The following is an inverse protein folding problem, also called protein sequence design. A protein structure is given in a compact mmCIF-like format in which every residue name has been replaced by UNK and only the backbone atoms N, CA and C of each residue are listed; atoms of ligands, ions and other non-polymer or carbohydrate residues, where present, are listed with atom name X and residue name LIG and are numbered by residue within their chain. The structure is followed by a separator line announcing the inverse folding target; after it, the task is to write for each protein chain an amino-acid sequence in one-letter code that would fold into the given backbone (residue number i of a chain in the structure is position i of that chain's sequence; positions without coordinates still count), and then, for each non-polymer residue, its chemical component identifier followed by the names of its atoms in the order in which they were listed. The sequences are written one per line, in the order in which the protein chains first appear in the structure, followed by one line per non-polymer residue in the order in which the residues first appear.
data_IF_581485825890
#
_entry.id   IF_581485825890
#
_cell.length_a   1.000
_cell.length_b   1.000
_cell.length_c   1.000
_cell.angle_alpha   90.00
_cell.angle_beta   90.00
_cell.angle_gamma   90.00
#
_symmetry.space_group_name_H-M   'P 1'
#
loop_
_entity.id
_entity.type
_entity.pdbx_description
1 polymer ?
#
# COMPACT_ATOMS: atom_id res chain seq x y z
N UNK A 1 -35.78 -19.02 16.55
CA UNK A 1 -36.06 -17.16 15.62
C UNK A 1 -34.52 -16.97 15.22
N UNK A 2 -34.52 -16.25 13.78
CA UNK A 2 -33.19 -15.82 12.96
C UNK A 2 -32.67 -14.84 13.95
N UNK A 3 -31.77 -14.23 14.57
CA UNK A 3 -31.21 -13.40 15.07
C UNK A 3 -31.65 -12.59 13.63
N UNK A 4 -32.15 -11.44 13.75
CA UNK A 4 -31.84 -9.97 12.65
C UNK A 4 -30.32 -9.75 13.12
N UNK A 5 -29.45 -9.29 12.18
CA UNK A 5 -28.10 -9.06 11.51
C UNK A 5 -28.24 -7.45 12.52
N UNK A 6 -27.57 -7.03 13.42
CA UNK A 6 -27.51 -6.06 14.08
C UNK A 6 -26.57 -4.46 13.01
N UNK A 7 -25.99 -5.18 12.16
CA UNK A 7 -25.20 -4.15 11.25
C UNK A 7 -26.07 -3.96 10.56
N UNK A 8 -27.08 -4.97 9.51
CA UNK A 8 -27.79 -4.72 8.77
C UNK A 8 -29.01 -3.23 9.78
N UNK A 9 -29.34 -3.22 10.46
CA UNK A 9 -29.86 -2.21 11.04
C UNK A 9 -29.08 -1.08 11.77
N UNK A 10 -27.79 -1.06 11.46
CA UNK A 10 -27.23 -0.27 11.84
C UNK A 10 -27.35 1.37 11.82
N UNK A 11 -26.93 2.57 12.07
CA UNK A 11 -27.47 3.99 11.75
C UNK A 11 -25.90 3.89 10.10
N UNK A 12 -24.82 3.76 10.71
CA UNK A 12 -23.72 3.66 9.99
C UNK A 12 -23.26 2.43 8.89
N UNK A 13 -24.41 1.63 8.80
CA UNK A 13 -24.25 0.29 8.01
C UNK A 13 -23.20 0.50 6.79
N UNK A 14 -23.72 1.69 5.82
CA UNK A 14 -22.95 2.31 4.80
C UNK A 14 -21.96 2.04 5.23
N UNK A 15 -20.96 2.34 5.77
CA UNK A 15 -19.49 2.85 6.44
C UNK A 15 -19.35 1.67 6.63
N UNK A 16 -19.77 0.63 7.57
CA UNK A 16 -18.88 -1.04 8.24
C UNK A 16 -18.92 -1.44 6.54
N UNK A 17 -19.90 -1.47 5.74
CA UNK A 17 -19.96 -2.21 4.52
C UNK A 17 -18.72 -1.90 3.66
N UNK A 18 -18.49 -0.40 3.33
CA UNK A 18 -17.09 0.08 3.00
C UNK A 18 -15.71 -0.42 3.48
N UNK A 19 -15.80 -0.44 5.01
CA UNK A 19 -14.42 -0.86 5.60
C UNK A 19 -14.38 -2.22 5.51
N UNK A 20 -15.23 -2.94 5.82
CA UNK A 20 -15.02 -4.23 5.17
C UNK A 20 -14.72 -4.80 3.92
N UNK A 21 -14.98 -3.91 2.78
CA UNK A 21 -14.59 -3.89 1.38
C UNK A 21 -13.35 -3.78 1.08
N UNK A 22 -12.89 -2.63 1.91
CA UNK A 22 -11.23 -2.29 1.83
C UNK A 22 -10.60 -3.33 3.17
N UNK A 23 -11.24 -4.28 3.28
CA UNK A 23 -10.33 -5.30 4.36
C UNK A 23 -9.45 -5.05 5.35
N UNK A 24 -10.33 -3.65 6.08
CA UNK A 24 -9.77 -3.04 7.24
C UNK A 24 -10.12 -4.18 8.17
N UNK A 25 -9.03 -4.43 9.52
CA UNK A 25 -8.90 -5.33 10.21
C UNK A 25 -10.00 -5.15 11.50
N UNK A 26 -10.83 -6.12 11.69
CA UNK A 26 -12.19 -6.75 12.37
C UNK A 26 -11.81 -6.24 13.36
N UNK A 27 -10.83 -5.98 14.46
CA UNK A 27 -10.64 -5.53 15.53
C UNK A 27 -10.94 -3.94 15.51
N UNK A 28 -10.53 -2.89 14.09
CA UNK A 28 -10.59 -1.96 14.02
C UNK A 28 -11.88 -1.12 13.86
N UNK A 29 -12.81 -1.94 13.16
CA UNK A 29 -13.85 -1.70 12.52
C UNK A 29 -14.60 -2.01 13.56
N UNK A 30 -14.36 -2.86 14.63
CA UNK A 30 -15.18 -3.13 15.93
C UNK A 30 -15.06 -2.43 16.68
N UNK A 31 -14.05 -2.24 16.95
CA UNK A 31 -13.85 -0.48 18.07
C UNK A 31 -14.13 0.92 17.87
N UNK A 32 -14.26 1.32 16.32
CA UNK A 32 -14.78 2.58 16.29
C UNK A 32 -16.75 2.16 16.00
N UNK A 33 -17.49 1.09 16.01
CA UNK A 33 -18.46 1.11 15.71
C UNK A 33 -19.45 0.56 17.29
N UNK A 34 -18.61 0.06 17.97
CA UNK A 34 -18.86 -0.50 19.08
C UNK A 34 -19.80 -2.21 18.68
N UNK A 35 -19.17 -2.79 17.79
CA UNK A 35 -19.90 -4.23 17.32
C UNK A 35 -18.46 -5.32 17.39
N UNK A 36 -19.42 -6.36 17.98
CA UNK A 36 -18.25 -7.53 18.14
C UNK A 36 -17.63 -8.52 16.68
N UNK A 37 -16.44 -8.66 16.50
CA UNK A 37 -15.99 -8.73 15.13
C UNK A 37 -16.46 -10.36 14.82
N UNK A 38 -16.97 -11.00 15.64
CA UNK A 38 -18.40 -12.03 15.15
C UNK A 38 -19.43 -11.53 14.41
N UNK A 39 -20.22 -10.39 14.62
CA UNK A 39 -20.96 -9.50 13.75
C UNK A 39 -20.58 -9.54 12.64
N UNK A 40 -19.42 -8.42 12.78
CA UNK A 40 -18.66 -8.25 11.57
C UNK A 40 -18.45 -9.41 10.68
N UNK A 41 -17.88 -10.79 10.84
CA UNK A 41 -17.70 -11.42 10.15
C UNK A 41 -18.96 -12.02 9.59
N UNK A 42 -20.10 -12.22 10.56
CA UNK A 42 -21.63 -12.80 9.82
C UNK A 42 -22.15 -11.82 8.59
N UNK A 43 -21.92 -10.87 9.13
CA UNK A 43 -22.19 -9.68 7.80
C UNK A 43 -21.30 -9.70 6.67
N UNK A 44 -20.45 -9.28 6.87
CA UNK A 44 -19.44 -10.07 5.60
C UNK A 44 -19.79 -10.87 4.67
N UNK A 45 -19.83 -12.42 4.93
CA UNK A 45 -20.21 -13.13 4.58
C UNK A 45 -21.87 -13.31 4.19
N UNK A 46 -22.87 -13.05 4.57
CA UNK A 46 -24.47 -13.21 4.78
C UNK A 46 -25.24 -11.94 4.17
N UNK A 47 -24.55 -10.81 4.33
CA UNK A 47 -25.31 -9.32 4.15
C UNK A 47 -24.71 -8.48 3.39
N UNK A 48 -22.89 -8.30 3.17
CA UNK A 48 -22.38 -7.73 2.53
C UNK A 48 -23.11 -7.39 0.81
N UNK A 49 -23.45 -6.22 0.57
CA UNK A 49 -23.63 -5.90 -0.82
C UNK A 49 -22.79 -6.74 -1.67
N UNK A 50 -23.29 -7.50 -2.93
CA UNK A 50 -22.08 -8.52 -3.90
C UNK A 50 -21.88 -7.58 -4.89
N UNK A 51 -22.59 -6.19 -5.36
CA UNK A 51 -22.23 -5.16 -5.96
C UNK A 51 -21.51 -4.19 -5.74
N UNK A 52 -20.97 -4.10 -4.09
CA UNK A 52 -20.29 -2.98 -3.71
C UNK A 52 -18.57 -4.07 -3.63
N UNK A 53 -18.73 -5.62 -3.44
CA UNK A 53 -17.66 -6.39 -3.57
C UNK A 53 -16.87 -5.94 -4.62
N UNK A 54 -18.06 -6.31 -6.11
CA UNK A 54 -17.60 -6.02 -7.00
C UNK A 54 -17.22 -5.34 -7.75
N UNK A 55 -17.46 -3.78 -7.16
CA UNK A 55 -17.24 -2.68 -7.80
C UNK A 55 -15.69 -2.34 -6.89
N UNK A 56 -15.60 -2.40 -5.77
CA UNK A 56 -13.83 -2.28 -5.37
C UNK A 56 -12.73 -3.55 -5.86
N UNK A 57 -13.43 -4.82 -6.30
CA UNK A 57 -12.60 -5.41 -6.68
C UNK A 57 -12.34 -4.74 -8.83
N UNK A 58 -13.03 -4.42 -8.79
CA UNK A 58 -13.06 -3.77 -10.16
C UNK A 58 -11.77 -2.74 -9.73
N UNK A 59 -11.72 -1.76 -8.87
CA UNK A 59 -11.36 -0.61 -8.71
C UNK A 59 -10.09 -0.89 -8.33
N UNK A 60 -9.79 -2.34 -7.93
CA UNK A 60 -8.32 -2.63 -7.44
C UNK A 60 -7.70 -3.18 -8.88
N UNK A 61 -8.32 -3.96 -9.75
CA UNK A 61 -8.07 -4.38 -10.80
C UNK A 61 -7.54 -3.86 -11.61
N UNK A 62 -8.63 -3.23 -11.68
CA UNK A 62 -8.37 -1.81 -13.23
C UNK A 62 -7.24 -0.27 -13.10
N UNK A 63 -6.92 -0.10 -11.59
CA UNK A 63 -6.38 1.30 -10.74
C UNK A 63 -4.73 1.26 -11.12
N UNK A 64 -4.03 -0.05 -10.96
CA UNK A 64 -2.16 0.05 -10.94
C UNK A 64 -2.07 -0.92 -12.03
N UNK A 65 -2.60 -2.30 -12.14
CA UNK A 65 -1.89 -2.90 -13.20
C UNK A 65 -2.50 -2.16 -15.59
N UNK A 66 -3.52 -1.70 -15.31
CA UNK A 66 -4.29 -0.98 -15.82
C UNK A 66 -3.58 0.14 -16.39
N UNK A 67 -3.27 1.07 -15.95
CA UNK A 67 -2.20 2.41 -15.53
C UNK A 67 -1.22 1.93 -15.63
N UNK A 68 -0.28 0.97 -15.70
CA UNK A 68 1.02 1.15 -15.96
C UNK A 68 0.85 0.12 -17.38
N UNK A 69 -0.02 -0.09 -18.00
CA UNK A 69 -0.02 -0.61 -19.04
C UNK A 69 -0.20 0.19 -20.38
N UNK A 70 -1.12 0.92 -19.62
CA UNK A 70 -1.65 2.26 -20.78
C UNK A 70 -0.24 3.10 -20.45
N UNK A 71 0.01 3.65 -19.96
CA UNK A 71 1.19 4.55 -19.55
C UNK A 71 2.64 3.45 -20.85
N UNK A 72 2.68 2.64 -20.33
CA UNK A 72 3.40 1.54 -21.05
C UNK A 72 2.71 1.59 -22.96
N UNK A 73 1.94 1.63 -23.19
CA UNK A 73 1.69 2.18 -24.62
C UNK A 73 1.94 3.10 -25.34
N UNK A 74 1.31 3.99 -24.14
CA UNK A 74 1.55 5.51 -24.63
C UNK A 74 3.01 5.67 -25.01
N UNK A 75 4.06 5.25 -24.30
CA UNK A 75 6.00 5.43 -24.73
C UNK A 75 5.91 4.93 -25.64
N UNK A 76 5.55 3.36 -26.31
CA UNK A 76 6.06 2.88 -27.42
C UNK A 76 5.00 3.78 -28.42
N UNK A 77 4.41 4.15 -28.82
CA UNK A 77 3.96 5.32 -29.35
C UNK A 77 4.46 6.82 -29.95
N UNK A 78 4.77 7.20 -28.73
CA UNK A 78 5.79 8.36 -28.70
C UNK A 78 7.11 8.27 -29.14
N UNK A 79 7.72 6.63 -28.82
CA UNK A 79 9.26 5.79 -29.39
C UNK A 79 9.14 6.00 -31.06
N UNK A 80 7.59 5.60 -31.99
CA UNK A 80 7.62 5.29 -32.88
C UNK A 80 7.16 6.52 -33.98
N UNK A 81 5.95 7.11 -33.38
CA UNK A 81 6.13 8.97 -34.17
C UNK A 81 7.55 9.58 -34.05
N UNK A 82 8.19 9.63 -33.08
CA UNK A 82 9.61 10.00 -32.83
C UNK A 82 10.39 9.69 -34.21
N UNK A 83 10.83 8.23 -34.10
CA UNK A 83 11.69 7.49 -35.10
C UNK A 83 10.82 8.09 -36.77
N UNK A 84 9.33 8.04 -36.81
CA UNK A 84 8.93 8.23 -38.13
C UNK A 84 8.59 10.23 -38.64
N UNK A 85 9.19 10.39 -37.16
CA UNK A 85 9.31 11.98 -37.55
C UNK A 85 10.76 12.33 -37.68
N UNK A 86 11.70 11.69 -37.58
CA UNK A 86 13.26 11.45 -38.02
C UNK A 86 13.42 11.40 -39.19
N UNK A 87 12.81 10.14 -39.86
CA UNK A 87 12.69 10.38 -40.93
C UNK A 87 12.42 10.53 -42.30
N UNK A 88 10.84 11.41 -41.86
CA UNK A 88 10.23 12.60 -42.61
C UNK A 88 10.90 13.85 -42.60
N UNK A 89 12.22 13.86 -41.96
CA UNK A 89 12.90 15.02 -41.55
C UNK A 89 12.11 16.34 -40.96
N UNK A 90 11.05 15.85 -40.22
CA UNK A 90 10.19 16.80 -40.08
C UNK A 90 10.59 17.18 -38.04
N UNK A 91 11.89 18.06 -38.02
CA UNK A 91 12.39 17.96 -36.64
C UNK A 91 11.57 18.87 -35.56
N UNK A 92 10.16 19.67 -36.09
CA UNK A 92 9.65 20.28 -34.68
C UNK A 92 8.24 19.00 -34.62
N UNK A 93 8.18 17.90 -35.48
CA UNK A 93 7.08 16.84 -35.06
C UNK A 93 7.85 15.98 -34.19
N UNK A 94 9.37 15.92 -34.56
CA UNK A 94 10.08 14.75 -33.56
C UNK A 94 10.34 15.52 -32.01
N UNK A 95 10.41 16.43 -31.99
CA UNK A 95 10.93 17.27 -30.68
C UNK A 95 8.96 17.83 -29.67
N UNK A 96 8.51 17.83 -30.26
CA UNK A 96 6.86 18.07 -29.63
C UNK A 96 6.49 16.20 -29.10
N UNK A 97 7.10 15.09 -30.24
CA UNK A 97 7.24 14.00 -29.49
C UNK A 97 8.01 13.89 -28.11
N UNK A 98 9.45 13.97 -28.30
CA UNK A 98 10.05 14.14 -27.12
C UNK A 98 9.19 14.53 -25.95
N UNK A 99 8.67 15.71 -26.02
CA UNK A 99 7.85 16.57 -24.67
C UNK A 99 6.74 15.48 -23.95
N UNK A 100 6.38 15.30 -25.27
CA UNK A 100 5.17 14.10 -24.64
C UNK A 100 5.87 12.88 -23.89
N UNK A 101 6.87 12.29 -24.69
CA UNK A 101 7.43 10.85 -23.93
C UNK A 101 7.86 11.36 -22.46
N UNK A 102 8.27 13.05 -22.32
CA UNK A 102 9.39 12.97 -20.64
C UNK A 102 8.08 13.30 -20.22
N UNK A 103 6.60 13.44 -20.66
CA UNK A 103 6.10 13.56 -19.45
C UNK A 103 5.07 12.86 -19.42
N UNK A 104 5.07 11.44 -20.63
CA UNK A 104 4.54 10.33 -20.22
C UNK A 104 5.35 9.61 -19.00
N UNK A 105 6.67 9.70 -19.04
CA UNK A 105 7.79 8.91 -18.14
C UNK A 105 7.86 9.08 -16.75
N UNK A 106 7.45 10.61 -16.92
CA UNK A 106 7.63 11.69 -15.65
C UNK A 106 5.97 11.06 -14.47
N UNK A 107 4.81 10.60 -15.12
CA UNK A 107 3.52 10.59 -14.86
C UNK A 107 4.12 8.57 -14.47
N UNK A 108 4.70 8.02 -15.50
CA UNK A 108 5.02 6.15 -14.94
C UNK A 108 5.81 6.80 -13.51
N UNK A 109 6.95 7.53 -13.40
CA UNK A 109 7.12 7.29 -12.12
C UNK A 109 6.56 8.00 -10.95
N UNK A 110 5.71 8.90 -10.78
CA UNK A 110 4.90 9.30 -10.00
C UNK A 110 3.55 7.97 -9.19
N UNK A 111 3.36 7.34 -10.60
CA UNK A 111 2.79 6.33 -10.50
C UNK A 111 3.02 5.12 -9.72
N UNK A 112 4.44 4.73 -10.41
CA UNK A 112 5.41 3.59 -9.71
C UNK A 112 5.99 4.31 -8.03
N UNK A 113 6.05 5.45 -7.70
CA UNK A 113 5.73 6.36 -6.73
C UNK A 113 4.79 5.96 -5.21
N UNK A 114 3.42 6.24 -6.40
CA UNK A 114 2.21 5.88 -5.51
C UNK A 114 1.95 4.31 -5.26
N UNK A 115 2.79 3.53 -6.27
CA UNK A 115 2.58 1.64 -6.07
C UNK A 115 3.58 1.57 -5.15
N UNK A 116 5.01 1.98 -5.27
CA UNK A 116 5.83 1.88 -3.81
C UNK A 116 5.81 2.69 -2.76
N UNK A 117 4.29 2.85 -2.41
CA UNK A 117 3.67 2.81 -0.96
C UNK A 117 3.92 1.53 -0.70
N UNK A 118 4.96 0.62 -0.68
CA UNK A 118 5.63 -0.19 0.18
C UNK A 118 4.85 0.65 1.52
N UNK A 119 4.17 0.13 2.31
CA UNK A 119 3.54 0.66 3.79
C UNK A 119 5.19 0.51 4.74
N UNK A 120 5.58 2.12 4.85
CA UNK A 120 6.74 2.32 5.33
C UNK A 120 5.81 1.72 6.98
N UNK A 121 6.36 0.50 7.13
CA UNK A 121 5.82 -0.07 8.92
C UNK A 121 7.23 0.59 9.63
N UNK A 122 6.69 1.92 10.01
CA UNK A 122 7.32 2.40 11.24
C UNK A 122 7.68 1.28 11.90
N UNK A 123 8.40 0.36 12.34
CA UNK A 123 8.85 -0.85 13.49
C UNK A 123 9.95 0.63 14.23
N UNK A 124 10.01 1.63 14.08
CA UNK A 124 10.00 2.82 14.84
C UNK A 124 9.46 3.32 16.05
N UNK A 125 7.84 2.67 16.20
CA UNK A 125 7.09 3.39 16.98
C UNK A 125 6.20 2.09 17.40
N UNK A 126 6.44 1.16 17.20
CA UNK A 126 5.36 -0.13 18.49
C UNK A 126 6.23 0.06 20.04
N UNK A 127 5.19 0.29 21.21
CA UNK A 127 5.54 0.52 22.44
C UNK A 127 6.90 -1.08 22.76
N UNK A 128 5.53 -2.02 21.97
CA UNK A 128 6.96 -3.33 22.52
C UNK A 128 8.24 -3.61 21.95
N UNK A 129 8.62 -2.47 21.00
CA UNK A 129 10.48 -2.24 20.81
C UNK A 129 10.80 -1.70 21.38
N UNK A 130 10.50 -0.73 22.31
CA UNK A 130 11.02 -0.03 23.10
C UNK A 130 10.87 -0.63 24.22
N UNK A 131 10.03 -1.51 24.89
CA UNK A 131 9.41 -2.42 25.81
C UNK A 131 10.79 -3.87 26.07
N UNK A 132 11.16 -3.93 24.82
CA UNK A 132 12.14 -5.25 24.57
C UNK A 132 13.48 -4.56 24.30
N UNK A 133 14.04 -3.28 23.64
CA UNK A 133 14.98 -2.90 24.12
C UNK A 133 15.59 -2.36 25.33
N UNK A 134 14.42 -1.85 26.14
CA UNK A 134 15.00 -1.72 27.61
C UNK A 134 15.08 -2.81 28.03
N UNK A 135 14.49 -3.91 28.39
CA UNK A 135 14.46 -5.52 28.94
C UNK A 135 15.73 -5.60 28.99
N UNK A 136 16.83 -5.77 27.25
CA UNK A 136 17.71 -6.77 26.99
C UNK A 136 18.98 -5.54 27.44
N UNK A 137 18.48 -4.05 27.60
CA UNK A 137 19.77 -3.30 28.36
C UNK A 137 19.87 -3.34 29.65
N UNK A 138 19.03 -3.35 30.26
CA UNK A 138 18.69 -3.85 32.12
C UNK A 138 19.33 -5.11 32.29
N UNK A 139 18.98 -6.29 30.91
CA UNK A 139 19.45 -7.33 31.36
C UNK A 139 21.31 -7.07 30.86
N UNK A 140 21.80 -6.49 30.39
CA UNK A 140 22.83 -6.54 29.92
C UNK A 140 23.86 -5.62 30.72
N UNK A 141 22.93 -4.50 31.68
CA UNK A 141 23.51 -3.75 32.43
C UNK A 141 24.33 -4.67 33.70
N UNK A 142 24.24 -5.63 34.09
CA UNK A 142 25.18 -6.24 35.11
C UNK A 142 26.45 -7.12 34.64
N UNK A 143 26.50 -7.02 33.09
CA UNK A 143 27.62 -7.77 32.26
C UNK A 143 28.12 -7.04 31.49
N UNK A 144 29.14 -6.31 31.58
CA UNK A 144 29.65 -5.29 30.79
C UNK A 144 30.65 -5.65 29.58
N UNK A 145 30.82 -6.81 29.51
CA UNK A 145 31.61 -8.08 28.06
C UNK A 145 30.62 -8.34 27.25
N UNK A 146 29.77 -8.81 27.82
CA UNK A 146 28.27 -9.44 27.17
C UNK A 146 27.60 -7.88 26.11
N UNK A 147 27.58 -6.36 27.06
CA UNK A 147 26.95 -5.15 26.46
C UNK A 147 27.90 -4.74 25.19
N UNK A 148 29.03 -4.91 25.36
CA UNK A 148 30.13 -4.62 24.65
C UNK A 148 30.18 -5.35 23.21
N UNK A 149 30.09 -6.96 23.37
CA UNK A 149 29.61 -7.97 22.16
C UNK A 149 28.13 -7.43 21.65
N UNK A 150 27.37 -7.09 22.24
CA UNK A 150 26.24 -6.95 21.92
C UNK A 150 26.43 -5.81 21.11
N UNK A 151 26.88 -4.83 21.45
CA UNK A 151 27.41 -3.07 20.78
C UNK A 151 27.98 -3.39 19.47
N UNK A 152 28.67 -4.11 19.42
CA UNK A 152 29.62 -4.67 18.37
C UNK A 152 28.85 -5.10 17.10
N UNK A 153 27.67 -6.18 17.09
CA UNK A 153 27.12 -6.61 16.71
C UNK A 153 26.15 -5.81 16.10
N UNK A 154 25.55 -5.19 16.70
CA UNK A 154 24.48 -3.91 16.32
C UNK A 154 25.27 -2.93 15.44
N UNK A 155 26.34 -2.34 15.48
CA UNK A 155 27.19 -1.94 14.61
C UNK A 155 27.30 -2.65 12.79
N UNK A 156 27.94 -3.72 12.94
CA UNK A 156 28.08 -4.89 11.65
C UNK A 156 26.56 -4.46 10.83
N UNK A 157 25.62 -4.76 11.82
CA UNK A 157 24.21 -5.24 11.05
C UNK A 157 23.76 -3.91 10.56
N UNK A 158 24.03 -2.46 10.81
CA UNK A 158 23.59 -0.81 10.32
C UNK A 158 24.85 -1.01 9.15
N UNK A 159 25.87 -1.60 8.98
CA UNK A 159 26.88 -1.30 7.99
C UNK A 159 26.49 -2.46 6.71
N UNK A 160 26.03 -2.98 6.95
CA UNK A 160 25.34 -4.03 5.67
C UNK A 160 24.32 -3.31 4.70
N UNK A 161 23.33 -2.73 5.68
CA UNK A 161 22.30 -2.02 4.59
C UNK A 161 22.65 -1.07 3.79
N UNK A 162 23.93 -1.02 3.86
CA UNK A 162 23.77 0.31 3.00
C UNK A 162 25.16 -0.26 1.71
N UNK A 163 24.73 -1.31 1.18
CA UNK A 163 25.38 -2.10 -0.09
C UNK A 163 24.23 -2.58 -1.00
#
# INVERSE_FOLDING_TARGET
MTRVCTICSHAERHQIDVALVHREPYRHIASRHDISTGALQRHSREHLPALLVKAYEAVERDNAEDLAGEVTKVKEDVHRLKEKAEEEGDIRAALLGCDKALKALELQAKVEQLIQTTPIFNIHLTTEWIELRTAILQALGPHSEARESFLRALTSVSDDSTS
#
